data_IF_319277020430
#
_entry.id   IF_319277020430
#
_cell.length_a   1.000
_cell.length_b   1.000
_cell.length_c   1.000
_cell.angle_alpha   90.00
_cell.angle_beta   90.00
_cell.angle_gamma   90.00
#
_symmetry.space_group_name_H-M   'P 1'
#
loop_
_entity.id
_entity.type
_entity.pdbx_description
1 polymer ?
#
# COMPACT_ATOMS: atom_id res chain seq x y z
N UNK A 1 2.04 22.83 8.22
CA UNK A 1 0.99 21.72 7.73
C UNK A 1 1.83 21.78 6.20
N UNK A 2 2.94 20.96 5.53
CA UNK A 2 3.81 21.04 4.49
C UNK A 2 3.03 20.32 3.00
N UNK A 3 2.82 21.56 1.99
CA UNK A 3 2.09 20.94 1.02
C UNK A 3 2.82 20.95 0.03
N UNK A 4 2.64 20.38 -1.47
CA UNK A 4 3.46 20.02 -2.67
C UNK A 4 2.79 18.84 -3.07
N UNK A 5 3.39 18.29 -4.23
CA UNK A 5 2.95 17.55 -5.41
C UNK A 5 3.90 16.53 -5.72
N UNK A 6 3.09 14.97 -5.55
CA UNK A 6 4.13 13.66 -5.94
C UNK A 6 4.28 13.66 -7.33
N UNK A 7 5.40 13.54 -7.60
CA UNK A 7 5.54 13.48 -8.82
C UNK A 7 6.54 11.92 -9.22
N UNK A 8 6.81 11.26 -8.42
CA UNK A 8 6.89 9.41 -8.70
C UNK A 8 6.37 9.04 -7.90
N UNK A 9 5.38 7.73 -7.98
CA UNK A 9 5.37 6.54 -6.95
C UNK A 9 5.88 5.46 -7.53
N UNK A 10 6.57 5.62 -6.66
CA UNK A 10 7.91 3.49 -6.90
C UNK A 10 7.48 2.98 -5.47
N UNK A 11 7.97 1.70 -5.39
CA UNK A 11 8.20 0.50 -4.46
C UNK A 11 9.55 -0.39 -4.04
N UNK A 12 9.75 -0.30 -3.09
CA UNK A 12 10.93 -1.43 -3.38
C UNK A 12 10.22 -2.38 -2.01
N UNK A 13 10.99 -3.73 -2.00
CA UNK A 13 10.37 -4.74 -0.62
C UNK A 13 12.02 -4.67 0.25
N UNK A 14 11.88 -4.40 1.44
CA UNK A 14 12.27 -4.41 2.51
C UNK A 14 12.07 -5.19 4.01
N UNK A 15 12.63 -6.10 3.86
CA UNK A 15 12.15 -7.58 5.29
C UNK A 15 11.18 -8.03 4.95
N UNK A 16 11.03 -8.09 3.33
CA UNK A 16 9.80 -9.42 2.82
C UNK A 16 8.23 -8.34 2.80
N UNK A 17 8.89 -6.93 3.31
CA UNK A 17 7.38 -5.76 3.11
C UNK A 17 7.89 -5.04 2.53
N UNK A 18 6.66 -4.58 1.21
CA UNK A 18 6.43 -3.47 0.38
C UNK A 18 6.01 -2.50 1.51
N UNK A 19 7.40 -1.25 0.60
CA UNK A 19 7.81 0.17 1.28
C UNK A 19 7.44 1.03 -0.12
N UNK A 20 6.46 1.77 0.15
CA UNK A 20 6.05 2.51 -1.15
C UNK A 20 6.70 3.90 -0.63
N UNK A 21 7.25 4.55 -2.07
CA UNK A 21 8.15 5.46 -2.02
C UNK A 21 7.72 6.57 -2.89
N UNK A 22 7.01 7.56 -2.42
CA UNK A 22 6.26 9.16 -2.97
C UNK A 22 7.85 9.96 -3.19
N UNK A 23 8.11 10.38 -3.90
CA UNK A 23 9.06 11.59 -4.60
C UNK A 23 7.84 12.46 -5.04
N UNK A 24 8.51 13.65 -4.41
CA UNK A 24 7.97 14.65 -4.75
C UNK A 24 8.66 16.35 -4.31
N UNK A 25 8.08 17.14 -4.78
CA UNK A 25 8.31 18.79 -4.30
C UNK A 25 7.55 19.45 -3.75
N UNK A 26 7.75 20.02 -2.72
CA UNK A 26 7.14 20.92 -1.60
C UNK A 26 7.28 22.04 -2.39
N UNK A 27 5.73 23.21 -2.28
CA UNK A 27 5.86 24.20 -2.96
C UNK A 27 6.52 25.22 -2.76
N UNK A 28 7.64 24.89 -1.86
CA UNK A 28 8.92 25.80 -1.54
C UNK A 28 10.11 25.08 -2.65
N UNK A 29 9.88 24.48 -3.29
CA UNK A 29 10.33 24.30 -4.27
C UNK A 29 11.60 22.83 -3.94
N UNK A 30 11.59 22.84 -2.57
CA UNK A 30 12.61 21.39 -1.92
C UNK A 30 12.27 20.24 -2.39
N UNK A 31 12.86 18.89 -2.48
CA UNK A 31 12.84 17.81 -3.11
C UNK A 31 12.09 16.73 -1.54
N UNK A 32 11.01 16.19 -1.58
CA UNK A 32 10.73 15.20 -0.66
C UNK A 32 10.24 13.93 -0.98
N UNK A 33 10.79 12.61 -0.02
CA UNK A 33 10.93 11.63 -0.07
C UNK A 33 9.45 11.41 1.28
N UNK A 34 8.45 10.25 0.89
CA UNK A 34 7.74 9.86 1.80
C UNK A 34 7.79 8.48 1.33
N UNK A 35 8.48 7.46 2.58
CA UNK A 35 8.39 6.27 2.74
C UNK A 35 7.16 5.54 3.54
N UNK A 36 6.15 5.09 2.84
CA UNK A 36 5.04 4.05 3.50
C UNK A 36 5.15 2.76 3.88
N UNK A 37 5.58 2.20 4.91
CA UNK A 37 5.31 0.76 4.90
C UNK A 37 4.29 -0.05 5.61
N UNK A 38 2.93 1.14 6.00
CA UNK A 38 1.55 0.19 6.21
C UNK A 38 0.89 -0.46 5.50
N UNK A 39 1.22 -0.13 3.63
CA UNK A 39 0.82 -0.91 2.56
C UNK A 39 1.14 -1.87 2.67
N UNK A 40 -0.28 -2.57 2.58
CA UNK A 40 -0.21 -4.01 2.39
C UNK A 40 -1.15 -4.67 1.39
N UNK A 41 -0.73 -5.29 0.29
CA UNK A 41 -0.75 -5.86 -0.75
C UNK A 41 -2.46 -6.71 -0.74
N UNK A 42 -3.29 -6.47 -1.38
CA UNK A 42 -4.57 -7.49 -1.08
C UNK A 42 -5.39 -6.97 -2.83
N UNK A 43 -6.50 -8.28 -2.84
CA UNK A 43 -7.39 -8.94 -3.62
C UNK A 43 -8.84 -8.93 -3.07
N UNK A 44 -9.74 -9.11 -3.90
CA UNK A 44 -11.10 -9.42 -3.53
C UNK A 44 -11.16 -10.92 -3.83
N UNK A 45 -12.23 -11.11 -3.28
CA UNK A 45 -12.60 -13.03 -2.94
C UNK A 45 -13.96 -12.89 -3.33
N UNK A 46 -14.89 -13.34 -3.82
CA UNK A 46 -16.24 -13.41 -3.86
C UNK A 46 -16.65 -14.14 -2.29
N UNK A 47 -17.17 -13.72 -1.90
CA UNK A 47 -17.70 -14.29 -0.43
C UNK A 47 -17.88 -15.84 -0.14
N UNK A 48 -18.42 -16.34 -1.58
CA UNK A 48 -19.00 -17.97 -1.44
C UNK A 48 -17.46 -18.71 -1.73
N UNK A 49 -15.89 -18.08 -2.06
CA UNK A 49 -14.85 -18.63 -1.80
C UNK A 49 -13.49 -18.36 -0.73
N UNK A 50 -14.66 -17.67 0.22
CA UNK A 50 -13.55 -17.10 1.49
C UNK A 50 -13.12 -18.65 2.38
N UNK A 51 -13.83 -19.92 2.46
CA UNK A 51 -13.86 -21.35 2.88
C UNK A 51 -12.82 -21.35 2.17
N UNK A 52 -12.24 -21.32 0.87
CA UNK A 52 -11.39 -22.27 0.06
C UNK A 52 -9.82 -21.01 0.74
N UNK A 53 -9.65 -20.12 1.32
CA UNK A 53 -8.66 -19.82 2.17
C UNK A 53 -8.24 -20.19 3.49
N UNK A 54 -9.03 -21.21 3.57
CA UNK A 54 -8.52 -21.96 4.53
C UNK A 54 -7.17 -22.35 5.48
N UNK A 55 -6.51 -22.71 4.04
CA UNK A 55 -5.09 -23.17 4.16
C UNK A 55 -4.21 -22.40 4.27
N UNK A 56 -4.35 -20.81 3.78
CA UNK A 56 -3.58 -19.77 3.73
C UNK A 56 -2.78 -19.43 4.81
N UNK A 57 -1.87 -18.92 4.42
CA UNK A 57 -0.75 -18.50 5.69
C UNK A 57 -0.68 -17.05 5.34
N UNK A 58 -0.47 -16.15 6.69
CA UNK A 58 0.04 -14.95 6.94
C UNK A 58 -0.75 -13.59 5.97
N UNK A 59 -2.17 -14.48 5.48
CA UNK A 59 -3.31 -13.50 5.35
C UNK A 59 -4.33 -13.09 6.37
N UNK A 60 -5.13 -11.84 5.99
CA UNK A 60 -6.10 -11.43 6.63
C UNK A 60 -7.45 -10.99 5.32
N UNK A 61 -7.99 -11.85 6.31
CA UNK A 61 -9.69 -11.73 5.66
C UNK A 61 -10.56 -10.78 6.02
N UNK A 62 -10.90 -9.78 5.45
CA UNK A 62 -11.91 -8.65 6.44
C UNK A 62 -12.81 -8.28 4.79
N UNK A 63 -14.04 -8.60 5.68
CA UNK A 63 -14.94 -7.88 4.54
C UNK A 63 -14.99 -6.50 4.15
N UNK A 64 -15.47 -6.05 2.91
CA UNK A 64 -15.21 -4.97 2.43
C UNK A 64 -16.40 -4.14 1.20
N UNK A 65 -16.67 -3.43 1.51
CA UNK A 65 -17.91 -2.34 1.10
C UNK A 65 -16.94 -1.69 -0.63
N UNK A 66 -16.02 -2.03 -0.84
CA UNK A 66 -15.10 -1.42 -1.61
C UNK A 66 -15.47 -2.91 -3.18
N UNK A 67 -15.74 -1.96 -4.33
CA UNK A 67 -16.57 -3.35 -5.71
C UNK A 67 -15.85 -3.24 -6.47
#
# INVERSE_FOLDING_TARGET
MHSGFVLQPTYRVREERPVVQLFGRLDSGQAFLVEDDRCRPYFFVPKQQEAALAAERDIRVEPTQLR
#
